data_IF_806561673859
#
_entry.id   IF_806561673859
#
_cell.length_a   1.000
_cell.length_b   1.000
_cell.length_c   1.000
_cell.angle_alpha   90.00
_cell.angle_beta   90.00
_cell.angle_gamma   90.00
#
_symmetry.space_group_name_H-M   'P 1'
#
loop_
_entity.id
_entity.type
_entity.pdbx_description
1 polymer ?
#
# COMPACT_ATOMS: atom_id res chain seq x y z
N UNK A 1 14.05 -38.25 16.07
CA UNK A 1 12.94 -37.18 15.46
C UNK A 1 13.62 -36.12 14.97
N UNK A 2 13.78 -35.36 13.94
CA UNK A 2 14.29 -34.14 13.83
C UNK A 2 12.80 -33.34 13.07
N UNK A 3 12.34 -32.46 13.12
CA UNK A 3 11.19 -30.82 12.43
C UNK A 3 12.02 -31.16 11.30
N UNK A 4 11.26 -30.73 10.43
CA UNK A 4 10.88 -30.25 8.81
C UNK A 4 9.70 -29.32 8.68
N UNK A 5 9.79 -28.07 8.69
CA UNK A 5 8.91 -27.33 8.26
C UNK A 5 8.97 -27.17 7.20
N UNK A 6 7.84 -28.00 6.07
CA UNK A 6 7.41 -27.77 5.10
C UNK A 6 7.71 -26.46 4.26
N UNK A 7 8.57 -26.08 3.48
CA UNK A 7 8.82 -24.89 2.76
C UNK A 7 8.52 -25.12 1.48
N UNK A 8 7.25 -24.42 1.37
CA UNK A 8 7.01 -24.61 0.13
C UNK A 8 6.31 -23.22 0.27
N UNK A 9 7.03 -21.94 0.73
CA UNK A 9 6.65 -20.24 0.16
C UNK A 9 7.15 -20.13 -0.91
N UNK A 10 6.29 -20.59 -1.82
CA UNK A 10 7.15 -20.61 -3.39
C UNK A 10 7.47 -19.13 -4.29
N UNK A 11 8.68 -19.14 -4.68
CA UNK A 11 9.06 -17.92 -5.43
C UNK A 11 7.91 -16.91 -5.88
N UNK A 12 7.12 -17.31 -6.66
CA UNK A 12 5.44 -16.79 -7.03
C UNK A 12 5.13 -15.58 -6.20
N UNK A 13 5.19 -16.11 -4.87
CA UNK A 13 4.29 -14.92 -3.94
C UNK A 13 5.26 -13.94 -3.83
N UNK A 14 6.45 -13.93 -3.85
CA UNK A 14 7.22 -12.92 -3.77
C UNK A 14 7.09 -11.99 -5.14
N UNK A 15 7.19 -12.37 -5.92
CA UNK A 15 7.14 -11.70 -7.59
C UNK A 15 5.58 -11.28 -7.79
N UNK A 16 4.88 -11.89 -7.01
CA UNK A 16 3.22 -11.18 -7.25
C UNK A 16 2.73 -10.08 -6.90
N UNK A 17 3.98 -10.33 -5.37
CA UNK A 17 3.84 -8.75 -4.54
C UNK A 17 4.40 -7.43 -5.18
N UNK A 18 5.89 -8.10 -6.38
CA UNK A 18 7.05 -7.07 -6.58
C UNK A 18 6.19 -6.31 -7.66
N UNK A 19 4.89 -7.47 -8.43
CA UNK A 19 4.26 -6.67 -10.07
C UNK A 19 3.06 -5.75 -9.38
N UNK A 20 2.82 -5.85 -8.28
CA UNK A 20 1.78 -4.97 -7.42
C UNK A 20 1.85 -3.39 -6.69
N UNK A 21 3.89 -3.28 -6.53
CA UNK A 21 4.27 -2.37 -6.69
C UNK A 21 4.13 -1.20 -7.45
N UNK A 22 3.04 -0.23 -7.33
CA UNK A 22 2.72 0.93 -8.24
C UNK A 22 3.96 1.91 -7.37
N UNK A 23 4.94 2.12 -7.90
CA UNK A 23 6.26 3.58 -7.85
C UNK A 23 5.25 4.48 -7.83
N UNK A 24 4.17 5.00 -8.32
CA UNK A 24 3.42 6.32 -8.04
C UNK A 24 2.78 6.58 -6.90
N UNK A 25 2.97 5.26 -5.55
CA UNK A 25 2.39 4.82 -4.71
C UNK A 25 3.42 5.97 -3.85
N UNK A 26 4.69 6.11 -3.94
CA UNK A 26 5.80 6.49 -3.51
C UNK A 26 5.87 7.90 -2.98
N UNK A 27 4.72 8.54 -2.32
CA UNK A 27 4.74 10.37 -2.31
C UNK A 27 5.58 10.54 -0.93
N UNK A 28 6.77 10.98 -1.68
CA UNK A 28 7.48 11.13 -0.32
C UNK A 28 7.48 12.28 0.54
N UNK A 29 6.15 12.28 1.48
CA UNK A 29 6.71 12.81 2.86
C UNK A 29 8.01 13.58 3.37
N UNK A 30 7.88 14.39 3.52
CA UNK A 30 9.13 14.93 4.99
C UNK A 30 9.34 13.45 5.76
N UNK A 31 10.17 13.62 6.70
CA UNK A 31 11.03 12.11 7.25
C UNK A 31 9.56 12.53 8.93
N UNK A 32 9.70 13.82 9.05
CA UNK A 32 9.00 14.14 10.16
C UNK A 32 7.64 13.69 9.92
N UNK A 33 6.71 14.12 8.76
CA UNK A 33 5.17 13.97 8.31
C UNK A 33 5.34 12.24 8.16
N UNK A 34 6.33 11.36 7.80
CA UNK A 34 6.37 10.02 8.15
C UNK A 34 6.05 9.74 9.39
N UNK A 35 7.25 10.16 10.10
CA UNK A 35 7.11 9.38 11.47
C UNK A 35 5.65 10.01 12.13
N UNK A 36 5.29 11.12 11.71
CA UNK A 36 4.06 11.48 12.12
C UNK A 36 2.61 11.06 11.97
N UNK A 37 2.42 10.57 10.33
CA UNK A 37 1.52 9.86 9.98
C UNK A 37 1.65 8.36 10.05
N UNK A 38 2.91 7.90 9.87
CA UNK A 38 3.19 6.11 10.88
C UNK A 38 2.31 5.48 9.44
N UNK A 39 1.54 4.19 10.03
CA UNK A 39 0.24 4.09 9.24
C UNK A 39 -1.67 4.22 9.22
N UNK A 40 -1.57 5.47 9.46
CA UNK A 40 -2.93 5.84 9.29
C UNK A 40 -3.32 6.55 8.25
N UNK A 41 -4.40 6.75 7.58
CA UNK A 41 -4.71 7.03 6.10
C UNK A 41 -4.61 8.26 5.99
N UNK A 42 -4.71 9.31 5.29
CA UNK A 42 -4.62 10.76 4.96
C UNK A 42 -5.93 10.84 5.68
N UNK A 43 -7.32 10.35 5.63
CA UNK A 43 -8.38 10.97 6.64
C UNK A 43 -8.05 10.90 8.34
N UNK A 44 -7.15 9.66 8.50
CA UNK A 44 -7.19 9.92 10.09
C UNK A 44 -6.26 10.29 10.67
N UNK A 45 -4.98 11.25 9.90
CA UNK A 45 -4.28 12.28 9.84
C UNK A 45 -4.34 13.15 9.85
N UNK A 46 -4.96 13.98 10.83
CA UNK A 46 -5.05 15.58 10.94
C UNK A 46 -4.06 16.48 11.47
N UNK A 47 -3.61 15.83 12.04
CA UNK A 47 -2.19 16.77 13.14
C UNK A 47 -1.01 15.99 13.07
N UNK A 48 -0.37 17.26 13.34
CA UNK A 48 1.48 16.66 13.07
C UNK A 48 2.00 16.46 14.46
N UNK A 49 2.17 15.08 15.20
CA UNK A 49 2.57 14.78 16.57
C UNK A 49 3.38 15.50 16.87
N UNK A 50 4.78 16.19 16.79
CA UNK A 50 5.49 16.53 17.17
C UNK A 50 5.35 18.15 17.46
N UNK A 51 4.62 19.24 16.64
CA UNK A 51 4.20 20.42 17.08
C UNK A 51 2.64 20.87 17.22
N UNK A 52 1.74 19.70 17.19
CA UNK A 52 0.26 20.40 17.55
C UNK A 52 -0.50 21.12 16.26
N UNK A 53 0.81 21.05 14.77
CA UNK A 53 0.55 21.80 13.59
C UNK A 53 -0.85 20.92 12.95
N UNK A 54 -1.70 21.51 12.64
CA UNK A 54 -2.90 21.20 11.50
C UNK A 54 -2.23 20.93 10.49
N UNK A 55 -2.65 19.60 9.98
CA UNK A 55 -2.14 19.16 8.30
C UNK A 55 -2.66 19.95 7.31
N UNK A 56 -2.33 20.64 6.99
CA UNK A 56 -2.55 21.35 5.76
C UNK A 56 -4.08 21.07 5.04
N UNK A 57 -5.04 21.95 5.39
CA UNK A 57 -6.34 20.99 4.51
C UNK A 57 -6.54 20.62 3.08
N UNK A 58 -6.04 21.51 2.63
CA UNK A 58 -6.15 21.66 1.10
C UNK A 58 -4.88 20.25 0.24
N UNK A 59 -3.56 20.32 0.88
CA UNK A 59 -3.35 19.05 0.85
C UNK A 59 -3.57 17.73 1.14
N UNK A 60 -4.70 17.58 2.44
CA UNK A 60 -4.65 16.85 2.95
C UNK A 60 -6.08 15.80 2.09
N UNK A 61 -6.99 16.89 1.65
CA UNK A 61 -7.98 16.60 0.35
C UNK A 61 -7.59 16.47 -0.96
N UNK A 62 -6.13 16.91 -0.91
CA UNK A 62 -5.69 16.41 -2.03
C UNK A 62 -4.61 14.80 -2.42
N UNK A 63 -4.55 14.32 -0.72
CA UNK A 63 -3.74 12.94 -0.86
C UNK A 63 -5.06 12.15 -0.45
N UNK A 64 -6.25 12.24 0.07
CA UNK A 64 -6.84 11.62 0.24
C UNK A 64 -8.21 11.11 -1.21
N UNK A 65 -7.74 12.18 -2.23
CA UNK A 65 -8.55 11.75 -3.34
C UNK A 65 -7.47 10.90 -4.60
N UNK A 66 -5.96 11.14 -4.15
CA UNK A 66 -4.97 10.35 -4.54
C UNK A 66 -4.97 8.76 -3.88
N UNK A 67 -5.65 8.74 -2.59
CA UNK A 67 -5.61 7.60 -1.78
C UNK A 67 -6.62 6.68 -2.31
N UNK A 68 -7.69 6.95 -2.69
CA UNK A 68 -9.05 6.64 -2.75
C UNK A 68 -8.57 5.89 -4.83
N UNK A 69 -7.87 6.95 -5.27
CA UNK A 69 -7.83 6.81 -6.81
C UNK A 69 -6.46 5.36 -6.90
N UNK A 70 -5.83 5.76 -6.14
CA UNK A 70 -4.91 4.52 -6.17
C UNK A 70 -5.25 3.31 -5.60
N UNK A 71 -6.14 2.89 -4.81
CA UNK A 71 -6.76 1.78 -4.13
C UNK A 71 -7.82 0.78 -5.14
N UNK A 72 -8.31 2.43 -5.82
CA UNK A 72 -8.93 1.23 -6.65
C UNK A 72 -8.73 0.93 -8.07
N UNK A 73 -7.10 1.34 -8.66
CA UNK A 73 -6.06 1.13 -9.82
C UNK A 73 -5.39 0.07 -8.97
N UNK A 74 -5.43 -0.34 -7.59
CA UNK A 74 -4.64 -1.48 -7.29
C UNK A 74 -5.59 -2.93 -7.09
N UNK A 75 -6.55 -2.24 -6.67
CA UNK A 75 -7.74 -3.53 -6.38
C UNK A 75 -7.89 -3.95 -7.70
N UNK A 76 -7.77 -3.04 -8.62
CA UNK A 76 -8.20 -3.76 -10.25
C UNK A 76 -7.17 -4.42 -10.51
N UNK A 77 -5.88 -4.27 -10.13
CA UNK A 77 -4.80 -5.17 -11.08
C UNK A 77 -4.23 -5.95 -9.94
N UNK A 78 -5.24 -6.20 -8.68
CA UNK A 78 -5.23 -7.11 -8.03
C UNK A 78 -6.27 -8.49 -9.07
N UNK A 79 -7.25 -7.85 -9.08
CA UNK A 79 -8.42 -8.93 -9.64
C UNK A 79 -8.23 -9.05 -11.25
N UNK A 80 -7.26 -8.51 -11.87
CA UNK A 80 -6.58 -8.82 -13.17
C UNK A 80 -6.03 -10.27 -13.21
N UNK A 81 -5.47 -9.68 -12.42
CA UNK A 81 -4.11 -11.05 -11.59
C UNK A 81 -4.69 -12.63 -11.22
N UNK A 82 -5.53 -12.19 -10.60
CA UNK A 82 -6.35 -13.35 -9.80
C UNK A 82 -7.19 -14.38 -11.12
N UNK A 83 -7.73 -13.51 -11.43
CA UNK A 83 -8.50 -13.76 -13.01
C UNK A 83 -7.72 -14.55 -14.01
N UNK A 84 -6.62 -13.90 -14.52
CA UNK A 84 -5.56 -14.50 -15.49
C UNK A 84 -5.29 -15.75 -15.13
N UNK A 85 -4.47 -15.70 -13.25
CA UNK A 85 -3.94 -16.97 -12.49
C UNK A 85 -5.66 -17.75 -12.97
N UNK A 86 -6.71 -17.79 -12.91
CA UNK A 86 -7.90 -19.27 -12.65
C UNK A 86 -7.99 -19.43 -14.36
N UNK A 87 -7.40 -18.47 -15.16
CA UNK A 87 -7.12 -18.98 -16.60
C UNK A 87 -6.33 -19.92 -17.15
N UNK A 88 -5.19 -19.90 -16.00
CA UNK A 88 -3.80 -21.00 -16.64
C UNK A 88 -3.84 -22.22 -15.72
N UNK A 89 -5.29 -22.84 -15.14
CA UNK A 89 -5.40 -23.87 -15.06
C UNK A 89 -6.86 -24.90 -14.96
N UNK A 90 -6.87 -23.79 -16.26
CA UNK A 90 -7.92 -25.30 -17.07
C UNK A 90 -7.57 -25.78 -18.30
#
# INVERSE_FOLDING_TARGET
>A
MTWAPNRVKGRHGIEALQKVVNEENFLGLSEAANKSKGSKSYSDWTIYKKEKIEVDPKFREEMIKKEKELEMKLQKQIDDFVEGNKKGYR
#
